data_IF_955271130998
#
_entry.id   IF_955271130998
#
_cell.length_a   1.000
_cell.length_b   1.000
_cell.length_c   1.000
_cell.angle_alpha   90.00
_cell.angle_beta   90.00
_cell.angle_gamma   90.00
#
_symmetry.space_group_name_H-M   'P 1'
#
loop_
_entity.id
_entity.type
_entity.pdbx_description
1 polymer ?
#
# COMPACT_ATOMS: atom_id res chain seq x y z
N UNK A 1 17.64 -0.88 -10.82
CA UNK A 1 16.39 0.11 -11.18
C UNK A 1 15.83 -0.73 -9.81
N UNK A 2 15.08 -0.06 -8.90
CA UNK A 2 14.03 -0.86 -7.90
C UNK A 2 12.84 -0.58 -8.78
N UNK A 3 11.83 -1.37 -9.16
CA UNK A 3 10.37 -0.93 -9.55
C UNK A 3 9.30 -0.51 -8.87
N UNK A 4 8.96 0.29 -8.55
CA UNK A 4 7.47 0.55 -8.04
C UNK A 4 6.61 0.31 -8.78
N UNK A 5 5.47 0.41 -7.95
CA UNK A 5 4.12 0.51 -8.29
C UNK A 5 3.23 1.13 -7.77
N UNK A 6 2.40 1.47 -7.69
CA UNK A 6 1.60 3.29 -7.20
C UNK A 6 -0.08 2.37 -7.37
N UNK A 7 -0.34 2.16 -5.96
CA UNK A 7 -1.42 1.28 -5.40
C UNK A 7 -2.93 1.86 -6.19
N UNK A 8 -2.79 3.27 -6.91
CA UNK A 8 -4.06 3.93 -7.19
C UNK A 8 -4.66 3.01 -8.50
N UNK A 9 -3.23 2.62 -9.16
CA UNK A 9 -3.81 1.59 -10.19
C UNK A 9 -4.83 0.37 -9.90
N UNK A 10 -4.61 0.00 -8.61
CA UNK A 10 -5.98 -1.14 -8.18
C UNK A 10 -7.18 -0.61 -8.12
N UNK A 11 -8.37 -1.00 -8.07
CA UNK A 11 -9.86 -1.27 -7.75
C UNK A 11 -9.64 -0.28 -5.91
N UNK A 12 -10.36 0.38 -5.68
CA UNK A 12 -10.73 1.08 -4.54
C UNK A 12 -11.17 0.29 -3.37
N UNK A 13 -11.98 -0.78 -3.99
CA UNK A 13 -12.82 -1.90 -3.05
C UNK A 13 -11.31 -3.18 -2.25
N UNK A 14 -10.20 -3.12 -2.91
CA UNK A 14 -9.40 -4.13 -3.32
C UNK A 14 -8.67 -3.68 -2.04
N UNK A 15 -8.20 -4.33 -0.78
CA UNK A 15 -7.46 -3.64 0.78
C UNK A 15 -5.79 -3.98 -0.26
N UNK A 16 -5.70 -2.88 1.04
CA UNK A 16 -4.08 -2.86 1.17
C UNK A 16 -3.46 -3.67 0.88
N UNK A 17 -3.11 -4.60 1.52
CA UNK A 17 -2.38 -6.23 1.74
C UNK A 17 -2.29 -6.75 0.26
N UNK A 18 -4.04 -6.69 -0.24
CA UNK A 18 -4.08 -7.66 -1.30
C UNK A 18 -3.40 -7.22 -2.76
N UNK A 19 -3.37 -5.59 -2.60
CA UNK A 19 -3.13 -4.71 -3.98
C UNK A 19 -1.25 -4.76 -3.86
N UNK A 20 -0.83 -4.85 -2.39
CA UNK A 20 0.86 -4.79 -2.31
C UNK A 20 1.33 -6.69 -2.53
N UNK A 21 0.64 -7.68 -2.15
CA UNK A 21 0.50 -8.81 -2.32
C UNK A 21 0.63 -9.45 -3.69
N UNK A 22 -0.19 -8.49 -5.11
CA UNK A 22 -0.27 -8.53 -6.51
C UNK A 22 1.26 -7.67 -6.83
N UNK A 23 1.17 -6.65 -6.21
CA UNK A 23 2.58 -5.59 -6.80
C UNK A 23 3.43 -6.79 -6.65
N UNK A 24 3.86 -7.49 -4.88
CA UNK A 24 5.10 -8.58 -5.22
C UNK A 24 5.08 -9.79 -6.10
N UNK A 25 3.95 -10.15 -6.60
CA UNK A 25 3.84 -11.09 -7.36
C UNK A 25 4.22 -10.95 -8.52
N UNK A 26 3.98 -9.83 -8.88
CA UNK A 26 4.22 -9.47 -10.50
C UNK A 26 5.82 -8.63 -10.24
N UNK A 27 6.47 -8.97 -9.32
CA UNK A 27 8.22 -8.64 -9.17
C UNK A 27 8.52 -7.26 -9.19
N UNK A 28 7.21 -6.22 -8.67
CA UNK A 28 7.95 -4.71 -8.03
C UNK A 28 8.60 -5.50 -6.97
N UNK A 29 9.24 -4.35 -6.64
CA UNK A 29 10.28 -3.89 -5.71
C UNK A 29 9.75 -3.25 -4.27
N UNK A 30 8.99 -2.40 -4.21
CA UNK A 30 8.21 -1.34 -3.94
C UNK A 30 6.44 -1.03 -4.12
N UNK A 31 6.27 -0.32 -3.69
CA UNK A 31 4.40 0.11 -4.08
C UNK A 31 4.94 1.27 -2.80
N UNK A 32 3.53 2.15 -3.62
CA UNK A 32 3.28 3.83 -3.38
C UNK A 32 2.06 3.70 -3.41
N UNK A 33 2.05 4.26 -1.67
CA UNK A 33 0.73 4.30 -0.91
C UNK A 33 0.32 5.66 -1.14
N UNK A 34 -0.88 6.08 -1.54
CA UNK A 34 -1.65 7.32 -1.50
C UNK A 34 -2.62 7.27 -0.24
N UNK A 35 -2.67 8.55 0.63
CA UNK A 35 -2.86 8.63 1.73
C UNK A 35 -3.96 9.84 1.66
N UNK A 36 -5.54 9.39 0.44
CA UNK A 36 -6.27 10.20 0.41
C UNK A 36 -7.69 10.65 1.62
N UNK A 37 -7.72 11.33 1.76
CA UNK A 37 -9.52 10.66 3.05
C UNK A 37 -10.19 10.20 3.17
N UNK A 38 -9.73 9.81 1.99
CA UNK A 38 -11.56 8.34 1.76
C UNK A 38 -10.66 6.96 1.26
N UNK A 39 -9.41 6.96 1.17
CA UNK A 39 -8.42 5.64 1.44
C UNK A 39 -8.72 5.02 2.69
N UNK A 40 -8.38 3.58 2.87
CA UNK A 40 -7.76 2.74 3.86
C UNK A 40 -7.12 3.38 4.70
N UNK A 41 -5.76 3.69 4.06
CA UNK A 41 -5.14 4.49 4.82
C UNK A 41 -5.04 5.81 4.67
N UNK A 42 -5.13 7.08 5.39
CA UNK A 42 -5.10 8.57 5.22
C UNK A 42 -3.96 9.19 6.32
N UNK A 43 -4.08 10.59 5.71
CA UNK A 43 -3.30 11.27 6.47
C UNK A 43 -3.85 11.52 8.04
N UNK A 44 -4.94 11.31 8.42
CA UNK A 44 -5.82 11.08 9.65
C UNK A 44 -5.87 9.68 10.57
N UNK A 45 -5.43 8.93 9.68
CA UNK A 45 -4.84 7.43 10.30
C UNK A 45 -3.91 7.49 11.64
N UNK A 46 -3.89 6.85 12.47
CA UNK A 46 -3.15 6.76 13.98
C UNK A 46 -1.45 6.64 13.39
N UNK A 47 -0.36 7.11 14.22
CA UNK A 47 0.92 6.17 13.84
C UNK A 47 0.89 4.50 14.43
N UNK A 48 -0.06 4.14 15.24
CA UNK A 48 -0.34 2.75 15.09
C UNK A 48 -0.38 2.39 13.48
N UNK A 49 -1.39 2.50 13.13
CA UNK A 49 -2.24 2.28 11.97
C UNK A 49 -0.91 1.87 10.78
N UNK A 50 -0.62 3.34 10.56
CA UNK A 50 0.49 3.30 9.75
C UNK A 50 1.86 2.90 9.81
N UNK A 51 2.06 2.52 11.52
CA UNK A 51 3.01 1.55 11.79
C UNK A 51 2.90 0.51 11.49
N UNK A 52 2.06 -0.35 11.58
CA UNK A 52 1.67 -2.02 11.19
C UNK A 52 1.42 -1.50 9.32
N UNK A 53 0.83 -0.86 8.85
CA UNK A 53 1.06 -0.98 7.25
C UNK A 53 2.29 -0.96 7.07
N UNK A 54 3.37 -0.12 7.46
CA UNK A 54 4.49 -0.10 7.82
C UNK A 54 5.56 -1.84 7.36
N UNK A 55 4.75 -2.25 8.94
CA UNK A 55 5.30 -3.69 9.17
C UNK A 55 4.73 -4.69 8.05
N UNK A 56 3.32 -4.72 7.50
CA UNK A 56 2.77 -5.51 6.56
C UNK A 56 3.37 -5.50 5.16
N UNK A 57 4.06 -4.27 4.83
CA UNK A 57 5.09 -4.01 2.98
C UNK A 57 6.13 -4.42 3.22
N UNK A 58 7.23 -4.64 4.91
CA UNK A 58 8.44 -4.28 4.67
C UNK A 58 8.67 -5.84 5.09
N UNK A 59 7.94 -6.96 5.42
CA UNK A 59 7.79 -8.35 6.27
C UNK A 59 8.60 -8.99 4.84
#
# INVERSE_FOLDING_TARGET
MRKSLSLRMFPPQMDTLQRVRIASDAGYEGVEVNLEPWEEFSLASSEGELAALRHAIEA
#
